data_IF_567484136884
#
_entry.id   IF_567484136884
#
_cell.length_a   1.000
_cell.length_b   1.000
_cell.length_c   1.000
_cell.angle_alpha   90.00
_cell.angle_beta   90.00
_cell.angle_gamma   90.00
#
_symmetry.space_group_name_H-M   'P 1'
#
loop_
_entity.id
_entity.type
_entity.pdbx_description
1 polymer ?
#
# COMPACT_ATOMS: atom_id res chain seq x y z
N UNK A 1 -0.34 3.59 13.41
CA UNK A 1 0.07 2.09 13.40
C UNK A 1 1.86 2.43 12.73
N UNK A 2 2.92 2.14 14.03
CA UNK A 2 4.24 2.06 13.18
C UNK A 2 4.83 0.74 12.60
N UNK A 3 5.56 0.41 11.97
CA UNK A 3 6.21 -0.51 10.81
C UNK A 3 6.55 -1.27 12.04
N UNK A 4 7.06 -1.45 12.93
CA UNK A 4 7.65 -2.54 13.99
C UNK A 4 6.60 -3.11 14.40
N UNK A 5 5.45 -2.31 14.85
CA UNK A 5 4.36 -2.87 15.00
C UNK A 5 3.16 -3.62 14.42
N UNK A 6 3.15 -3.21 12.78
CA UNK A 6 2.35 -3.71 11.74
C UNK A 6 3.67 -5.35 11.46
N UNK A 7 5.17 -5.19 11.23
CA UNK A 7 5.56 -6.49 10.59
C UNK A 7 5.10 -7.42 12.28
N UNK A 8 5.30 -6.96 13.62
CA UNK A 8 4.57 -7.90 14.24
C UNK A 8 3.25 -8.60 13.94
N UNK A 9 2.05 -7.62 13.82
CA UNK A 9 0.95 -8.20 13.75
C UNK A 9 0.80 -9.01 11.86
N UNK A 10 1.62 -8.98 11.59
CA UNK A 10 1.34 -9.39 9.94
C UNK A 10 2.08 -10.96 10.33
N UNK A 11 3.05 -10.86 10.79
CA UNK A 11 3.77 -12.28 11.14
C UNK A 11 2.85 -12.85 12.36
N UNK A 12 2.08 -12.24 12.88
CA UNK A 12 1.10 -12.98 13.91
C UNK A 12 -0.16 -13.39 13.43
N UNK A 13 -0.42 -13.65 11.71
CA UNK A 13 -1.46 -13.18 11.26
C UNK A 13 -3.01 -12.43 11.79
N UNK A 14 -2.34 -11.48 12.13
CA UNK A 14 -3.62 -10.58 12.38
C UNK A 14 -3.91 -9.47 11.25
N UNK A 15 -4.85 -8.71 10.92
CA UNK A 15 -5.55 -8.58 9.37
C UNK A 15 -5.22 -6.91 10.49
N UNK A 16 -4.49 -5.72 9.41
CA UNK A 16 -4.41 -4.57 9.94
C UNK A 16 -5.55 -3.74 9.43
N UNK A 17 -6.01 -2.91 10.94
CA UNK A 17 -7.29 -1.87 9.98
C UNK A 17 -7.13 -0.67 8.84
N UNK A 18 -7.67 -0.23 8.44
CA UNK A 18 -7.86 0.58 7.30
C UNK A 18 -6.81 1.85 7.66
N UNK A 19 -6.81 2.86 9.04
CA UNK A 19 -6.27 3.51 9.30
C UNK A 19 -4.94 2.96 9.85
N UNK A 20 -4.78 1.49 10.60
CA UNK A 20 -3.67 1.11 10.36
C UNK A 20 -2.30 1.25 9.74
N UNK A 21 -3.18 0.51 8.29
CA UNK A 21 -2.41 0.41 6.96
C UNK A 21 -2.11 1.42 6.40
N UNK A 22 -3.12 2.28 6.57
CA UNK A 22 -2.83 4.17 5.84
C UNK A 22 -1.52 4.24 6.58
N UNK A 23 -1.21 4.65 8.29
CA UNK A 23 -0.11 4.65 8.92
C UNK A 23 0.95 4.29 8.27
N UNK A 24 1.10 2.96 8.19
CA UNK A 24 2.68 2.13 7.55
C UNK A 24 2.91 2.32 6.19
N UNK A 25 1.79 2.45 5.23
CA UNK A 25 1.90 2.90 4.42
C UNK A 25 2.45 4.07 4.01
N UNK A 26 2.12 5.10 4.48
CA UNK A 26 2.13 6.60 4.56
C UNK A 26 3.47 6.73 4.87
N UNK A 27 4.06 5.88 5.97
CA UNK A 27 5.68 6.16 6.73
C UNK A 27 6.76 5.29 5.81
N UNK A 28 6.31 4.08 4.79
CA UNK A 28 6.95 3.19 3.80
C UNK A 28 7.32 4.76 2.67
N UNK A 29 5.88 5.48 2.32
CA UNK A 29 5.86 5.84 1.11
C UNK A 29 6.67 7.48 1.46
N UNK A 30 7.16 7.46 2.41
CA UNK A 30 7.56 9.08 2.47
C UNK A 30 8.84 9.01 3.33
N UNK A 31 9.13 7.70 2.96
CA UNK A 31 10.73 7.48 3.12
C UNK A 31 11.00 6.88 4.90
N UNK A 32 10.06 7.01 5.70
CA UNK A 32 10.72 7.02 7.04
C UNK A 32 10.60 5.68 7.80
N UNK A 33 10.93 4.40 6.82
CA UNK A 33 11.18 2.94 7.16
C UNK A 33 12.46 2.73 6.29
N UNK A 34 13.61 1.86 6.85
CA UNK A 34 14.33 0.88 6.31
C UNK A 34 13.50 -0.08 5.15
N UNK A 35 14.98 -0.32 4.01
CA UNK A 35 14.66 -1.23 3.08
C UNK A 35 14.29 -2.24 4.07
N UNK A 36 15.09 -3.07 5.00
CA UNK A 36 14.83 -4.25 5.83
C UNK A 36 13.48 -4.15 6.22
N UNK A 37 12.71 -2.98 6.92
CA UNK A 37 11.30 -2.99 7.86
C UNK A 37 10.37 -3.27 6.39
N UNK A 38 10.43 -2.98 5.35
CA UNK A 38 9.72 -2.67 3.98
C UNK A 38 9.95 -4.14 3.64
N UNK A 39 10.92 -5.34 3.90
CA UNK A 39 10.71 -6.35 3.19
C UNK A 39 10.26 -7.00 4.26
N UNK A 40 10.76 -7.17 5.49
CA UNK A 40 9.61 -7.66 6.67
C UNK A 40 8.16 -7.66 6.71
N UNK A 41 7.77 -6.10 6.52
CA UNK A 41 6.61 -6.64 5.97
C UNK A 41 5.96 -6.72 5.13
N UNK A 42 6.53 -6.47 4.14
CA UNK A 42 5.86 -7.57 2.44
C UNK A 42 5.88 -9.04 2.80
N UNK A 43 7.09 -9.10 3.16
CA UNK A 43 7.15 -11.06 3.32
C UNK A 43 5.74 -11.42 4.37
N UNK A 44 5.79 -10.77 5.50
CA UNK A 44 4.88 -11.21 6.64
C UNK A 44 3.72 -11.05 6.07
N UNK A 45 2.97 -10.02 4.91
CA UNK A 45 1.95 -9.57 4.55
C UNK A 45 1.61 -10.95 3.33
N UNK A 46 2.49 -11.34 2.45
CA UNK A 46 2.34 -12.46 2.09
C UNK A 46 2.13 -13.42 2.35
N UNK A 47 2.40 -13.97 3.66
CA UNK A 47 2.70 -14.96 4.30
C UNK A 47 1.40 -15.25 4.94
N UNK A 48 0.81 -13.68 5.37
CA UNK A 48 -0.30 -13.65 6.27
C UNK A 48 -2.15 -14.28 5.38
N UNK A 49 -1.58 -13.22 3.69
CA UNK A 49 -2.51 -12.78 3.05
C UNK A 49 -3.13 -11.47 3.36
N UNK A 50 -3.11 -10.78 1.92
CA UNK A 50 -3.87 -9.55 2.31
C UNK A 50 -5.07 -9.35 2.48
N UNK A 51 -5.86 -8.60 3.21
CA UNK A 51 -6.96 -8.43 2.98
C UNK A 51 -7.71 -7.22 1.80
N UNK A 52 -8.97 -7.30 1.42
CA UNK A 52 -9.28 -6.01 0.81
C UNK A 52 -9.04 -4.58 1.21
N UNK A 53 -9.36 -4.47 2.69
CA UNK A 53 -8.92 -3.36 3.56
C UNK A 53 -7.51 -2.93 3.46
N UNK A 54 -6.95 -3.95 3.51
CA UNK A 54 -5.21 -3.34 3.27
C UNK A 54 -4.78 -2.65 2.08
N UNK A 55 -5.35 -3.60 1.35
CA UNK A 55 -5.44 -3.36 -0.29
C UNK A 55 -5.71 -1.73 -0.89
N UNK A 56 -7.24 -1.54 -0.09
CA UNK A 56 -7.47 -0.48 -0.30
C UNK A 56 -6.70 0.80 0.35
N UNK A 57 -7.00 0.66 1.70
CA UNK A 57 -5.82 1.57 2.20
C UNK A 57 -4.23 1.92 1.46
N UNK A 58 -3.98 0.92 1.01
CA UNK A 58 -2.50 1.14 0.60
C UNK A 58 -2.27 2.03 -1.00
N UNK A 59 -3.56 1.60 -1.95
CA UNK A 59 -3.75 2.31 -2.70
C UNK A 59 -4.35 3.74 -2.50
N UNK A 60 -4.89 4.11 -1.93
CA UNK A 60 -5.38 5.85 -1.41
C UNK A 60 -4.23 5.95 -0.83
N UNK A 61 -2.78 5.67 -0.18
CA UNK A 61 -2.09 6.15 0.10
C UNK A 61 -0.82 6.65 -0.94
N UNK A 62 -0.83 5.46 -2.08
CA UNK A 62 -0.31 5.71 -3.24
C UNK A 62 -0.74 6.33 -4.05
N UNK A 63 -2.10 6.38 -4.21
CA UNK A 63 -2.74 7.57 -5.18
C UNK A 63 -2.75 9.37 -4.53
N UNK A 64 -2.87 9.02 -3.26
CA UNK A 64 -2.68 10.51 -2.41
C UNK A 64 -1.13 10.88 -2.44
N UNK A 65 -0.51 10.03 -2.66
CA UNK A 65 1.36 11.02 -2.77
C UNK A 65 1.60 10.99 -4.39
N UNK A 66 0.70 10.05 -4.85
CA UNK A 66 1.59 10.28 -6.86
C UNK A 66 1.16 11.77 -6.95
N UNK A 67 2.03 12.20 -8.05
CA UNK A 67 1.82 13.52 -8.95
C UNK A 67 0.72 13.37 -9.76
N UNK A 68 -0.15 14.52 -9.21
CA UNK A 68 -1.79 14.38 -10.17
C UNK A 68 -0.88 14.55 -11.93
N UNK A 69 -1.93 14.10 -13.16
CA UNK A 69 -1.95 14.19 -14.02
C UNK A 69 -3.09 15.06 -14.73
N UNK A 70 -2.43 16.58 -14.42
CA UNK A 70 -3.86 17.28 -15.43
C UNK A 70 -3.96 17.58 -16.63
N UNK A 71 -5.39 17.52 -16.80
CA UNK A 71 -6.12 17.34 -17.87
C UNK A 71 -7.08 18.16 -18.72
N UNK A 72 -6.78 19.17 -19.58
CA UNK A 72 -7.87 20.24 -19.52
C UNK A 72 -9.49 19.81 -20.24
N UNK A 73 -9.82 18.50 -21.00
CA UNK A 73 -10.68 18.04 -21.11
C UNK A 73 -10.90 16.30 -20.78
N UNK A 74 -12.29 15.99 -20.38
CA UNK A 74 -11.91 14.86 -19.69
C UNK A 74 -13.00 13.27 -20.67
N UNK A 75 -13.95 14.44 -21.55
CA UNK A 75 -14.72 13.86 -22.47
C UNK A 75 -14.87 13.18 -22.61
N UNK A 76 -13.69 11.74 -23.13
CA UNK A 76 -13.31 10.38 -24.00
C UNK A 76 -12.63 10.11 -23.68
N UNK A 77 -11.97 10.40 -21.91
CA UNK A 77 -10.54 9.76 -21.22
C UNK A 77 -10.87 8.57 -20.81
N UNK A 78 -10.18 7.70 -21.40
CA UNK A 78 -9.81 6.20 -21.08
C UNK A 78 -8.31 6.28 -20.36
N UNK A 79 -8.00 5.37 -19.65
CA UNK A 79 -7.07 4.30 -19.06
C UNK A 79 -6.72 3.14 -18.98
N UNK A 80 -6.04 2.51 -19.82
CA UNK A 80 -6.48 1.30 -19.73
C UNK A 80 -4.89 0.43 -18.86
N UNK A 81 -5.46 -0.13 -18.38
CA UNK A 81 -4.30 -1.29 -17.65
C UNK A 81 -3.96 -2.69 -18.26
N UNK A 82 -2.90 -3.09 -18.50
CA UNK A 82 -3.04 -4.77 -18.44
C UNK A 82 -1.75 -5.48 -17.20
N UNK A 83 -2.14 -6.56 -17.00
CA UNK A 83 -1.24 -7.68 -15.89
C UNK A 83 0.34 -7.75 -16.30
N UNK A 84 0.32 -7.62 -17.60
CA UNK A 84 1.51 -8.33 -18.34
C UNK A 84 0.95 -9.95 -18.99
N UNK A 85 1.20 -10.58 -20.33
CA UNK A 85 1.05 -11.86 -20.26
C UNK A 85 1.74 -11.95 -22.10
N UNK A 86 2.46 -13.13 -22.06
CA UNK A 86 2.84 -13.32 -23.49
C UNK A 86 1.79 -14.15 -24.79
#
# INVERSE_FOLDING_TARGET
MNIQQAIKSVIAKQNLSEGQMHDVMNSIMTGQTTDAQIGAFLIGLSMKGETIEEITASAKVMRALATPVEINSSDYLVDTCGTGGD
#
